data_IF_235419100061
#
_entry.id   IF_235419100061
#
_cell.length_a   1.000
_cell.length_b   1.000
_cell.length_c   1.000
_cell.angle_alpha   90.00
_cell.angle_beta   90.00
_cell.angle_gamma   90.00
#
_symmetry.space_group_name_H-M   'P 1'
#
loop_
_entity.id
_entity.type
_entity.pdbx_description
1 polymer ?
#
# COMPACT_ATOMS: atom_id res chain seq x y z
N UNK A 1 22.17 19.43 -8.93
CA UNK A 1 20.55 19.27 -9.46
C UNK A 1 19.40 19.11 -8.37
N UNK A 2 18.51 19.94 -9.00
CA UNK A 2 17.16 20.65 -8.64
C UNK A 2 15.99 19.20 -7.88
N UNK A 3 15.68 19.38 -6.92
CA UNK A 3 15.12 18.10 -6.42
C UNK A 3 14.05 17.59 -7.40
N UNK A 4 13.09 18.46 -8.39
CA UNK A 4 12.20 18.63 -9.15
C UNK A 4 12.64 17.42 -10.22
N UNK A 5 14.02 17.48 -10.53
CA UNK A 5 14.81 17.02 -11.65
C UNK A 5 15.26 15.60 -11.31
N UNK A 6 15.39 14.99 -9.82
CA UNK A 6 15.63 14.17 -9.40
C UNK A 6 14.31 13.07 -9.29
N UNK A 7 12.58 13.57 -9.05
CA UNK A 7 11.94 13.31 -9.12
C UNK A 7 11.09 12.66 -10.25
N UNK A 8 11.44 13.62 -11.45
CA UNK A 8 11.23 13.50 -12.99
C UNK A 8 11.97 12.34 -12.99
N UNK A 9 13.66 12.44 -13.28
CA UNK A 9 14.43 11.30 -13.51
C UNK A 9 13.77 9.63 -13.31
N UNK A 10 13.61 9.79 -11.55
CA UNK A 10 13.23 8.56 -10.89
C UNK A 10 11.95 8.53 -11.19
N UNK A 11 10.70 8.91 -11.66
CA UNK A 11 9.27 8.29 -12.14
C UNK A 11 9.64 8.31 -14.10
N UNK A 12 10.28 8.76 -14.41
CA UNK A 12 10.69 8.39 -15.86
C UNK A 12 11.37 6.80 -15.80
N UNK A 13 12.24 7.02 -14.76
CA UNK A 13 12.97 5.73 -15.03
C UNK A 13 12.16 4.37 -14.81
N UNK A 14 10.96 4.39 -13.46
CA UNK A 14 10.07 3.39 -13.37
C UNK A 14 8.92 3.47 -14.26
N UNK A 15 8.39 4.09 -14.88
CA UNK A 15 7.41 4.11 -16.17
C UNK A 15 8.39 3.32 -17.11
N UNK A 16 9.50 2.95 -17.42
CA UNK A 16 9.65 2.20 -18.26
C UNK A 16 9.64 0.76 -17.99
N UNK A 17 8.76 0.03 -18.55
CA UNK A 17 8.08 -1.24 -18.13
C UNK A 17 6.79 -1.34 -17.13
N UNK A 18 6.62 -0.37 -16.84
CA UNK A 18 5.37 -0.39 -15.60
C UNK A 18 4.10 0.41 -16.03
N UNK A 19 3.96 0.92 -17.36
CA UNK A 19 3.10 1.96 -18.19
C UNK A 19 1.62 1.95 -17.34
N UNK A 20 1.03 0.63 -17.48
CA UNK A 20 -0.33 0.61 -16.40
C UNK A 20 -0.03 1.37 -15.20
N UNK A 21 0.66 0.65 -14.17
CA UNK A 21 0.78 1.15 -12.92
C UNK A 21 1.28 2.54 -13.03
N UNK A 22 1.99 2.95 -13.96
CA UNK A 22 2.23 4.42 -14.01
C UNK A 22 0.78 5.53 -14.26
N UNK A 23 0.23 5.15 -15.21
CA UNK A 23 -1.42 5.70 -15.61
C UNK A 23 -2.31 5.41 -14.10
N UNK A 24 -2.19 4.26 -13.41
CA UNK A 24 -3.48 4.48 -12.54
C UNK A 24 -2.79 5.36 -11.48
N UNK A 25 -1.16 5.59 -10.81
CA UNK A 25 -0.65 6.10 -9.69
C UNK A 25 -1.15 7.98 -10.36
N UNK A 26 -1.16 8.16 -11.84
CA UNK A 26 -0.87 9.34 -12.06
C UNK A 26 -2.03 9.68 -11.77
N UNK A 27 -3.35 9.14 -12.21
CA UNK A 27 -4.62 9.31 -12.31
C UNK A 27 -5.20 9.55 -10.60
N UNK A 28 -4.54 8.38 -9.68
CA UNK A 28 -4.61 8.80 -8.32
C UNK A 28 -4.44 10.14 -7.70
N UNK A 29 -3.07 10.57 -8.35
CA UNK A 29 -2.10 11.79 -7.70
C UNK A 29 -2.71 12.82 -8.24
N UNK A 30 -3.04 12.96 -9.37
CA UNK A 30 -3.33 13.99 -9.90
C UNK A 30 -4.96 14.27 -10.24
N UNK A 31 -5.84 13.03 -9.56
CA UNK A 31 -7.06 13.38 -9.95
C UNK A 31 -7.73 13.00 -11.38
N UNK A 32 -6.74 13.13 -12.50
CA UNK A 32 -7.23 12.94 -13.85
C UNK A 32 -5.75 12.56 -14.28
N UNK A 33 -5.99 11.89 -15.86
CA UNK A 33 -4.97 10.94 -16.43
C UNK A 33 -3.70 12.00 -17.01
N UNK A 34 -2.88 12.65 -16.68
CA UNK A 34 -1.99 13.70 -17.36
C UNK A 34 -0.92 12.96 -18.60
N UNK A 35 -0.76 13.33 -19.35
CA UNK A 35 0.23 13.20 -20.36
C UNK A 35 1.38 13.48 -19.58
N UNK A 36 2.99 12.31 -20.10
CA UNK A 36 4.03 13.06 -19.73
C UNK A 36 4.93 14.28 -19.81
N UNK A 37 4.60 14.71 -20.91
CA UNK A 37 4.90 16.44 -21.25
C UNK A 37 4.46 17.06 -20.53
N UNK A 38 3.19 17.12 -19.28
CA UNK A 38 2.21 17.70 -18.77
C UNK A 38 3.30 17.39 -17.02
N UNK A 39 3.56 16.37 -17.26
CA UNK A 39 4.68 15.99 -15.52
C UNK A 39 5.82 16.23 -15.42
N UNK A 40 6.48 16.31 -17.04
CA UNK A 40 7.75 17.17 -16.82
C UNK A 40 7.96 18.77 -17.19
N UNK A 41 6.96 19.17 -16.61
CA UNK A 41 7.04 20.61 -16.65
C UNK A 41 6.31 20.78 -15.31
N UNK A 42 5.91 20.11 -14.69
CA UNK A 42 5.24 20.36 -13.13
C UNK A 42 5.78 20.96 -12.01
N UNK A 43 5.52 22.14 -11.80
CA UNK A 43 6.14 22.82 -10.74
C UNK A 43 5.57 22.49 -9.74
N UNK A 44 4.35 21.60 -8.99
CA UNK A 44 4.63 21.03 -7.79
C UNK A 44 5.26 20.20 -7.14
N UNK A 45 6.06 20.43 -6.54
CA UNK A 45 7.70 19.59 -6.03
C UNK A 45 6.70 18.36 -5.17
N UNK A 46 5.54 18.56 -4.33
CA UNK A 46 4.60 17.78 -3.50
C UNK A 46 3.98 16.98 -4.59
N UNK A 47 3.49 17.05 -5.35
CA UNK A 47 2.89 16.41 -6.59
C UNK A 47 3.77 15.25 -7.25
N UNK A 48 4.82 15.93 -7.51
CA UNK A 48 6.12 15.13 -7.89
C UNK A 48 6.76 14.05 -7.01
N UNK A 49 7.06 14.41 -5.98
CA UNK A 49 7.14 13.27 -4.68
C UNK A 49 6.47 12.34 -4.56
N UNK A 50 4.44 12.61 -4.16
CA UNK A 50 3.48 11.65 -4.39
C UNK A 50 4.02 10.80 -5.57
N UNK A 51 3.58 11.21 -6.48
CA UNK A 51 3.80 10.43 -7.65
C UNK A 51 4.81 9.48 -7.78
N UNK A 52 6.17 10.14 -7.97
CA UNK A 52 7.49 9.22 -7.54
C UNK A 52 7.03 8.11 -6.42
N UNK A 53 6.95 8.49 -4.91
CA UNK A 53 6.76 7.54 -3.92
C UNK A 53 5.64 6.58 -4.31
N UNK A 54 4.38 7.00 -4.54
CA UNK A 54 3.71 5.94 -4.87
C UNK A 54 3.49 4.84 -5.84
N UNK A 55 4.16 5.87 -6.93
CA UNK A 55 4.76 4.65 -8.40
C UNK A 55 5.94 3.25 -7.90
N UNK A 56 6.63 4.07 -6.95
CA UNK A 56 7.45 3.06 -6.10
C UNK A 56 7.27 2.21 -5.92
N UNK A 57 5.95 2.47 -4.63
CA UNK A 57 5.71 1.42 -3.75
C UNK A 57 4.45 0.63 -4.47
N UNK A 58 3.85 0.84 -5.62
CA UNK A 58 2.93 0.50 -6.56
C UNK A 58 3.57 -0.95 -7.10
N UNK A 59 5.23 -0.47 -7.82
CA UNK A 59 5.65 -1.06 -8.27
C UNK A 59 6.15 -2.12 -7.34
N UNK A 60 6.79 -2.26 -6.33
CA UNK A 60 7.28 -3.09 -5.16
C UNK A 60 6.21 -4.19 -4.64
N UNK A 61 5.04 -3.47 -4.99
CA UNK A 61 3.82 -4.48 -4.51
C UNK A 61 3.45 -5.56 -5.53
N UNK A 62 3.09 -4.95 -6.71
CA UNK A 62 3.16 -5.86 -7.49
C UNK A 62 4.06 -7.06 -8.18
N UNK A 63 5.78 -6.73 -7.70
CA UNK A 63 6.01 -7.50 -7.79
C UNK A 63 6.56 -8.60 -6.64
N UNK A 64 5.75 -8.38 -5.27
CA UNK A 64 5.89 -8.82 -4.20
C UNK A 64 5.69 -10.95 -4.49
N UNK A 65 5.84 -11.51 -4.24
CA UNK A 65 5.32 -12.82 -4.07
C UNK A 65 4.22 -12.85 -2.79
N UNK A 66 4.31 -11.82 -1.48
CA UNK A 66 3.60 -11.85 -0.71
C UNK A 66 1.87 -11.36 -1.65
N UNK A 67 0.64 -12.31 -1.30
CA UNK A 67 -0.41 -11.59 -1.16
C UNK A 67 -1.29 -10.63 -0.10
N UNK A 68 -1.39 -9.47 -0.43
CA UNK A 68 -2.10 -8.43 0.16
C UNK A 68 -2.92 -9.10 1.17
N UNK A 69 -3.77 -9.59 0.20
CA UNK A 69 -5.05 -10.18 1.25
C UNK A 69 -4.81 -11.13 1.85
N UNK A 70 -4.35 -12.36 1.55
CA UNK A 70 -3.63 -13.74 1.91
C UNK A 70 -2.76 -13.33 3.55
N UNK A 71 -2.05 -11.98 3.23
CA UNK A 71 -1.24 -12.27 4.46
C UNK A 71 -1.92 -11.18 5.57
N UNK A 72 -2.86 -10.38 5.51
CA UNK A 72 -3.77 -9.77 6.10
C UNK A 72 -4.75 -10.53 6.91
N UNK A 73 -5.40 -11.58 6.14
CA UNK A 73 -6.67 -12.65 6.93
C UNK A 73 -5.85 -13.26 7.86
N UNK A 74 -4.09 -13.70 7.37
CA UNK A 74 -3.47 -14.35 8.17
C UNK A 74 -3.21 -13.20 9.79
N UNK A 75 -2.96 -12.38 9.40
CA UNK A 75 -2.39 -11.34 10.64
C UNK A 75 -4.35 -11.52 11.48
N UNK A 76 -5.09 -11.30 11.10
CA UNK A 76 -6.36 -10.95 11.79
C UNK A 76 -6.48 -12.16 12.86
N UNK A 77 -6.28 -13.64 11.32
CA UNK A 77 -6.65 -15.19 12.16
C UNK A 77 -5.65 -15.30 13.38
N UNK A 78 -4.73 -14.80 13.37
CA UNK A 78 -3.00 -15.37 14.54
C UNK A 78 -3.52 -14.56 15.60
N UNK A 79 -4.62 -13.41 15.80
CA UNK A 79 -5.03 -12.68 17.06
C UNK A 79 -6.45 -12.90 17.04
N UNK A 80 -6.84 -13.92 16.16
CA UNK A 80 -8.43 -14.35 16.78
C UNK A 80 -8.32 -16.06 17.19
N UNK A 81 -8.90 -16.66 18.67
CA UNK A 81 -8.65 -17.62 19.40
C UNK A 81 -9.69 -18.62 18.71
N UNK A 82 -10.16 -19.43 19.86
CA UNK A 82 -11.07 -20.93 18.52
C UNK A 82 -12.17 -20.08 19.89
N UNK A 83 -13.37 -19.90 19.33
CA UNK A 83 -14.60 -19.55 20.00
C UNK A 83 -15.80 -20.02 18.84
N UNK A 84 -17.06 -19.71 19.36
CA UNK A 84 -18.41 -20.32 18.69
C UNK A 84 -18.41 -19.73 17.46
N UNK A 85 -19.42 -19.67 16.63
CA UNK A 85 -19.78 -18.77 16.04
C UNK A 85 -20.82 -17.24 16.55
N UNK A 86 -20.70 -15.99 16.24
CA UNK A 86 -21.26 -14.94 16.58
C UNK A 86 -21.16 -14.26 15.96
N UNK A 87 -21.69 -12.93 15.68
CA UNK A 87 -21.36 -11.55 15.29
C UNK A 87 -20.93 -10.53 16.61
N UNK A 88 -19.60 -10.86 16.90
CA UNK A 88 -19.31 -10.23 18.21
C UNK A 88 -18.61 -8.82 17.45
N UNK A 89 -18.51 -7.57 18.01
CA UNK A 89 -18.43 -6.15 18.09
C UNK A 89 -16.94 -6.50 19.36
N UNK A 90 -15.92 -6.04 18.08
CA UNK A 90 -14.74 -5.38 18.87
C UNK A 90 -14.04 -4.32 18.63
N UNK A 91 -12.98 -3.89 19.34
CA UNK A 91 -12.26 -2.28 19.36
C UNK A 91 -11.06 -2.76 18.47
N UNK A 92 -10.47 -2.12 17.46
CA UNK A 92 -9.01 -2.36 17.19
C UNK A 92 -8.14 -1.89 17.99
N UNK A 93 -6.91 -2.44 18.15
CA UNK A 93 -5.88 -2.47 18.95
C UNK A 93 -4.80 -0.85 18.56
N UNK A 94 -5.30 -1.00 17.10
CA UNK A 94 -4.07 -0.05 16.63
C UNK A 94 -4.82 1.00 16.22
N UNK A 95 -5.88 1.21 15.36
CA UNK A 95 -6.48 2.48 15.76
C UNK A 95 -7.67 3.11 16.18
N UNK A 96 -8.15 1.92 17.24
CA UNK A 96 -9.15 2.68 18.14
C UNK A 96 -10.56 2.35 17.42
N UNK A 97 -10.66 2.23 16.07
CA UNK A 97 -11.95 1.89 15.56
C UNK A 97 -12.65 0.76 16.19
N UNK A 98 -14.16 0.34 16.26
CA UNK A 98 -15.36 -0.24 16.28
C UNK A 98 -15.48 -1.22 15.03
N UNK A 99 -15.63 -2.40 14.98
CA UNK A 99 -15.88 -3.22 14.05
C UNK A 99 -16.14 -4.48 14.67
N UNK A 100 -16.74 -5.55 13.21
CA UNK A 100 -18.07 -6.65 13.90
C UNK A 100 -16.76 -7.88 12.89
N UNK A 101 -16.74 -9.14 13.93
CA UNK A 101 -16.49 -10.22 13.65
C UNK A 101 -17.26 -11.45 13.75
N UNK A 102 -17.18 -12.27 12.88
CA UNK A 102 -18.38 -13.79 12.37
C UNK A 102 -17.56 -14.68 13.46
N UNK A 103 -17.01 -14.28 14.81
CA UNK A 103 -16.62 -15.85 15.75
C UNK A 103 -16.65 -14.31 17.47
N UNK A 104 -17.05 -15.38 18.10
CA UNK A 104 -17.15 -15.10 19.69
C UNK A 104 -15.43 -14.75 19.96
N UNK A 105 -14.72 -15.01 19.16
CA UNK A 105 -13.13 -15.18 19.54
C UNK A 105 -12.63 -13.93 18.33
N UNK A 106 -12.66 -12.48 18.72
CA UNK A 106 -12.64 -11.71 17.72
C UNK A 106 -11.14 -11.31 17.56
N UNK A 107 -10.57 -10.85 16.68
CA UNK A 107 -9.44 -10.72 16.54
C UNK A 107 -9.31 -9.07 17.13
N UNK A 108 -7.40 -8.79 17.63
CA UNK A 108 -7.11 -7.31 18.02
C UNK A 108 -7.14 -6.28 17.13
N UNK A 109 -7.06 -6.91 15.92
CA UNK A 109 -6.54 -5.86 14.19
C UNK A 109 -7.71 -6.01 13.38
N UNK A 110 -8.26 -4.94 13.03
CA UNK A 110 -9.71 -4.84 12.24
C UNK A 110 -8.46 -4.68 10.61
N UNK A 111 -9.35 -5.23 9.98
CA UNK A 111 -9.03 -5.18 8.12
C UNK A 111 -8.23 -4.57 7.65
N UNK A 112 -8.52 -3.20 7.51
CA UNK A 112 -7.79 -2.18 7.05
C UNK A 112 -6.61 -1.55 7.57
N UNK A 113 -5.96 -2.07 9.33
CA UNK A 113 -5.26 -2.03 9.66
C UNK A 113 -4.19 -3.34 9.60
N UNK A 114 -5.18 -4.47 9.28
CA UNK A 114 -4.10 -5.68 9.07
C UNK A 114 -3.73 -5.74 7.45
N UNK A 115 -4.52 -4.81 6.48
CA UNK A 115 -4.36 -4.64 5.14
C UNK A 115 -3.30 -3.63 4.92
N UNK A 116 -3.02 -2.60 5.97
CA UNK A 116 -1.88 -1.64 5.85
C UNK A 116 -0.69 -2.64 5.79
N UNK A 117 -0.63 -2.86 7.01
CA UNK A 117 0.53 -4.05 7.80
C UNK A 117 0.83 -5.20 7.00
N UNK A 118 -0.09 -5.71 6.26
CA UNK A 118 0.59 -6.23 4.80
C UNK A 118 0.87 -5.85 3.65
N UNK A 119 0.83 -4.78 3.29
CA UNK A 119 0.80 -3.95 2.48
C UNK A 119 2.06 -3.79 2.19
N UNK A 120 2.90 -2.71 3.95
CA UNK A 120 3.81 -2.67 4.25
C UNK A 120 4.98 -3.86 4.19
N UNK A 121 4.59 -5.09 4.75
CA UNK A 121 5.24 -5.80 4.53
C UNK A 121 5.57 -6.61 2.95
N UNK A 122 4.75 -6.62 2.19
CA UNK A 122 4.50 -6.93 1.34
C UNK A 122 5.59 -5.90 -0.07
N UNK A 123 5.36 -5.07 -0.23
CA UNK A 123 6.13 -3.66 -0.64
C UNK A 123 7.79 -3.45 -0.27
N UNK A 124 8.10 -4.48 0.91
CA UNK A 124 9.50 -4.35 1.44
C UNK A 124 10.11 -5.83 1.67
N UNK A 125 9.37 -7.24 1.09
CA UNK A 125 9.68 -8.15 1.26
C UNK A 125 11.20 -8.77 0.77
N UNK A 126 11.63 -7.99 0.07
CA UNK A 126 13.02 -8.12 -0.56
C UNK A 126 13.84 -7.66 0.39
N UNK A 127 14.08 -6.63 1.04
CA UNK A 127 14.00 -5.66 2.46
C UNK A 127 14.47 -6.69 3.65
N UNK A 128 13.23 -7.16 3.63
CA UNK A 128 12.98 -8.13 5.02
C UNK A 128 13.55 -9.27 5.18
N UNK A 129 13.43 -10.52 4.27
CA UNK A 129 14.31 -11.30 3.84
C UNK A 129 15.29 -11.42 3.59
N UNK A 130 16.26 -10.45 3.51
CA UNK A 130 17.27 -10.21 3.31
C UNK A 130 18.28 -9.21 4.26
N UNK A 131 17.20 -8.86 5.76
CA UNK A 131 17.45 -8.95 7.30
C UNK A 131 17.19 -9.71 8.06
N UNK A 132 16.70 -10.76 7.73
CA UNK A 132 16.08 -11.81 8.77
C UNK A 132 17.24 -13.31 8.80
#
# INVERSE_FOLDING_TARGET
>A
MKMKDYYITSIKKHKRGNMETYRDVVKEVFGKQLSWAKIEVCEDEKLLYKLKYRLQEEIKLRKSPISVDGLARAIQGANSGIGGSAFTAFQCNMCGEQDVWINTATPKICKDCARNIATYVAANYEEIMNNA
#
